data_IF_149369594134
#
_entry.id   IF_149369594134
#
_cell.length_a   1.000
_cell.length_b   1.000
_cell.length_c   1.000
_cell.angle_alpha   90.00
_cell.angle_beta   90.00
_cell.angle_gamma   90.00
#
_symmetry.space_group_name_H-M   'P 1'
#
loop_
_entity.id
_entity.type
_entity.pdbx_description
1 polymer ?
#
# COMPACT_ATOMS: atom_id res chain seq x y z
N UNK A 1 -0.85 -34.91 14.62
CA UNK A 1 -1.80 -35.84 13.88
C UNK A 1 -1.08 -36.65 13.21
N UNK A 2 -1.92 -37.77 12.81
CA UNK A 2 -0.69 -39.05 12.22
C UNK A 2 -0.71 -38.81 10.42
N UNK A 3 0.21 -39.11 9.65
CA UNK A 3 0.68 -38.91 8.41
C UNK A 3 0.17 -40.06 7.87
N UNK A 4 -1.48 -39.61 7.75
CA UNK A 4 -2.46 -40.65 6.57
C UNK A 4 -2.11 -40.54 5.22
N UNK A 5 -1.23 -41.61 4.36
CA UNK A 5 -0.97 -41.40 3.36
C UNK A 5 -2.40 -41.16 2.57
N UNK A 6 -2.08 -40.24 1.65
CA UNK A 6 -3.51 -40.04 0.63
C UNK A 6 -3.31 -40.90 -0.59
N UNK A 7 -4.62 -41.18 -1.04
CA UNK A 7 -4.61 -41.81 -1.88
C UNK A 7 -4.63 -40.87 -3.52
N UNK A 8 -4.65 -41.37 -4.06
CA UNK A 8 -4.04 -40.54 -5.47
C UNK A 8 -5.35 -39.12 -5.71
N UNK A 9 -6.62 -40.32 -5.56
CA UNK A 9 -7.71 -38.85 -5.95
C UNK A 9 -7.47 -37.97 -4.62
N UNK A 10 -7.33 -38.27 -3.49
CA UNK A 10 -7.49 -37.50 -2.12
C UNK A 10 -6.22 -36.67 -2.58
N UNK A 11 -4.91 -36.62 -3.37
CA UNK A 11 -3.87 -35.95 -3.46
C UNK A 11 -4.13 -35.29 -4.74
N UNK A 12 -5.19 -35.38 -5.56
CA UNK A 12 -5.49 -34.40 -6.10
C UNK A 12 -6.11 -33.24 -6.24
N UNK A 13 -7.50 -33.66 -5.15
CA UNK A 13 -8.02 -32.79 -3.97
C UNK A 13 -7.02 -31.90 -3.30
N UNK A 14 -5.75 -32.20 -2.73
CA UNK A 14 -5.40 -32.02 -1.61
C UNK A 14 -4.44 -30.65 -2.91
N UNK A 15 -3.81 -31.18 -3.82
CA UNK A 15 -2.97 -30.04 -4.19
C UNK A 15 -3.83 -29.07 -5.07
N UNK A 16 -5.17 -29.25 -5.18
CA UNK A 16 -6.44 -28.08 -5.94
C UNK A 16 -6.65 -27.63 -4.89
N UNK A 17 -6.82 -28.00 -3.64
CA UNK A 17 -7.13 -27.20 -1.70
C UNK A 17 -5.77 -26.31 -1.76
N UNK A 18 -4.61 -26.70 -1.97
CA UNK A 18 -3.40 -25.93 -1.78
C UNK A 18 -3.14 -24.53 -2.35
N UNK A 19 -3.72 -24.97 -4.11
CA UNK A 19 -3.57 -23.56 -4.87
C UNK A 19 -4.68 -22.88 -4.63
N UNK A 20 -5.85 -23.19 -4.35
CA UNK A 20 -6.94 -22.29 -3.90
C UNK A 20 -6.54 -21.47 -2.77
N UNK A 21 -6.25 -22.39 -1.71
CA UNK A 21 -5.58 -21.41 -0.29
C UNK A 21 -4.58 -20.50 -0.81
N UNK A 22 -3.52 -20.74 -1.59
CA UNK A 22 -2.23 -19.99 -1.94
C UNK A 22 -3.14 -18.72 -2.80
N UNK A 23 -3.65 -18.90 -3.59
CA UNK A 23 -4.52 -18.01 -3.96
C UNK A 23 -5.58 -17.09 -3.53
N UNK A 24 -5.88 -17.60 -2.64
CA UNK A 24 -6.88 -16.54 -1.54
C UNK A 24 -5.87 -16.20 -0.46
N UNK A 25 -4.76 -16.64 -0.16
CA UNK A 25 -3.67 -15.96 0.08
C UNK A 25 -3.02 -14.94 -0.10
N UNK A 26 -2.46 -14.74 -1.50
CA UNK A 26 -2.23 -13.92 -2.32
C UNK A 26 -3.29 -12.56 -2.23
N UNK A 27 -4.40 -12.58 -2.74
CA UNK A 27 -5.48 -12.23 -2.93
C UNK A 27 -5.74 -11.31 -1.51
N UNK A 28 -5.72 -11.44 -0.51
CA UNK A 28 -6.27 -11.38 1.04
C UNK A 28 -4.84 -10.59 0.75
N UNK A 29 -3.65 -10.96 1.03
CA UNK A 29 -2.06 -10.09 0.95
C UNK A 29 -2.52 -8.94 0.45
N UNK A 30 -2.89 -8.82 -1.21
CA UNK A 30 -2.68 -7.74 -1.71
C UNK A 30 -3.69 -7.07 -1.36
N UNK A 31 -5.10 -7.44 -0.89
CA UNK A 31 -5.97 -6.07 -0.02
C UNK A 31 -5.86 -6.01 0.95
N UNK A 32 -4.84 -6.22 1.55
CA UNK A 32 -4.38 -6.07 2.97
C UNK A 32 -3.05 -4.73 2.81
N UNK A 33 -2.11 -5.06 1.85
CA UNK A 33 -1.54 -4.27 1.15
C UNK A 33 -2.19 -3.16 0.75
N UNK A 34 -3.01 -2.91 -0.13
CA UNK A 34 -4.01 -1.98 -0.77
C UNK A 34 -4.98 -1.08 0.28
N UNK A 35 -5.39 -1.56 1.56
CA UNK A 35 -6.45 -1.07 2.72
C UNK A 35 -5.06 -0.32 3.82
N UNK A 36 -3.58 -1.27 4.09
CA UNK A 36 -2.91 -0.34 4.73
C UNK A 36 -1.82 0.59 3.85
N UNK A 37 -2.22 0.72 2.84
CA UNK A 37 -1.16 1.65 2.30
C UNK A 37 -1.74 2.35 1.33
N UNK A 38 -3.32 2.41 0.35
CA UNK A 38 -3.85 3.56 0.54
C UNK A 38 -4.80 4.02 1.81
N UNK A 39 -4.12 5.88 1.70
CA UNK A 39 -4.85 6.41 2.99
C UNK A 39 -6.27 6.51 2.50
N UNK A 40 -6.68 6.65 3.51
CA UNK A 40 -8.53 7.25 3.38
C UNK A 40 -8.62 8.56 2.83
N UNK A 41 -9.53 9.41 2.25
CA UNK A 41 -9.66 10.13 1.17
C UNK A 41 -9.02 10.35 -0.09
N UNK A 42 -8.81 9.66 -0.37
CA UNK A 42 -7.24 9.54 -2.20
C UNK A 42 -8.29 9.57 -3.13
N UNK A 43 -9.75 9.40 -2.90
CA UNK A 43 -10.85 8.84 -3.89
C UNK A 43 -11.23 10.82 -4.53
N UNK A 44 -10.72 11.30 -3.10
CA UNK A 44 -11.27 13.33 -3.42
C UNK A 44 -9.95 14.14 -3.40
N UNK A 45 -8.56 13.42 -4.02
CA UNK A 45 -7.46 14.49 -4.14
C UNK A 45 -7.93 14.70 -5.16
N UNK A 46 -8.15 15.10 -6.21
CA UNK A 46 -8.35 15.83 -7.68
C UNK A 46 -9.17 17.26 -7.09
N UNK A 47 -9.78 16.91 -6.49
CA UNK A 47 -10.62 18.30 -5.80
C UNK A 47 -10.32 18.99 -4.52
N UNK A 48 -9.77 18.19 -3.75
CA UNK A 48 -9.53 18.58 -2.29
C UNK A 48 -8.18 20.04 -2.60
N UNK A 49 -8.15 20.36 -3.48
CA UNK A 49 -6.88 21.47 -3.53
C UNK A 49 -7.21 23.06 -3.21
N UNK A 50 -7.46 23.34 -1.94
CA UNK A 50 -7.69 24.69 -1.76
C UNK A 50 -6.48 25.71 -1.05
N UNK A 51 -5.41 25.10 -0.64
CA UNK A 51 -4.61 25.94 0.31
C UNK A 51 -3.42 25.59 -0.28
N UNK A 52 -2.98 26.56 -0.64
CA UNK A 52 -1.64 26.95 -1.57
C UNK A 52 -0.45 27.15 -0.83
N UNK A 53 0.08 26.56 -0.12
CA UNK A 53 1.09 25.82 1.01
C UNK A 53 2.66 26.28 0.25
N UNK A 54 3.70 26.95 0.79
CA UNK A 54 4.72 27.69 0.43
C UNK A 54 5.32 26.20 0.42
N UNK A 55 6.04 26.48 -1.51
CA UNK A 55 7.02 25.01 -2.14
C UNK A 55 8.59 25.94 -1.89
N UNK A 56 9.29 24.45 -1.44
CA UNK A 56 10.76 25.06 -1.25
C UNK A 56 11.11 24.13 -2.66
N UNK A 57 11.65 24.30 -3.47
CA UNK A 57 12.23 24.51 -4.79
C UNK A 57 13.59 23.41 -4.28
N UNK A 58 13.77 21.83 -4.84
CA UNK A 58 14.56 21.18 -4.34
C UNK A 58 14.65 20.38 -5.95
N UNK A 59 15.81 19.60 -6.18
CA UNK A 59 16.50 19.08 -6.98
C UNK A 59 16.24 17.37 -6.66
N UNK A 60 15.70 16.68 -7.05
CA UNK A 60 15.29 15.30 -6.79
C UNK A 60 15.18 14.02 -8.13
N UNK A 61 15.59 13.24 -7.72
CA UNK A 61 15.76 12.15 -8.75
C UNK A 61 14.25 11.34 -8.26
N UNK A 62 13.35 11.00 -8.97
CA UNK A 62 12.52 10.17 -8.85
C UNK A 62 12.24 9.20 -10.22
N UNK A 63 11.76 8.04 -9.47
CA UNK A 63 11.65 6.70 -10.40
C UNK A 63 10.89 7.16 -11.84
N UNK A 64 11.38 7.03 -13.23
CA UNK A 64 10.81 7.38 -14.68
C UNK A 64 9.74 7.21 -14.79
N UNK A 65 8.95 5.77 -14.33
CA UNK A 65 7.60 5.31 -14.42
C UNK A 65 6.80 6.11 -13.69
N UNK A 66 7.19 6.60 -12.78
CA UNK A 66 6.73 7.35 -11.54
C UNK A 66 6.16 8.83 -11.93
N UNK A 67 6.95 9.37 -12.60
CA UNK A 67 7.02 10.40 -13.55
C UNK A 67 6.21 10.19 -14.44
N UNK A 68 6.63 9.43 -15.47
CA UNK A 68 5.73 9.20 -16.56
C UNK A 68 4.20 9.05 -16.52
N UNK A 69 3.93 8.44 -15.21
CA UNK A 69 2.23 8.30 -15.07
C UNK A 69 1.73 9.26 -14.66
N UNK A 70 2.54 10.35 -13.68
CA UNK A 70 1.38 11.63 -12.83
C UNK A 70 1.98 12.52 -14.12
N UNK A 71 2.87 12.63 -15.36
CA UNK A 71 2.79 13.59 -16.20
C UNK A 71 1.88 13.20 -17.26
N UNK A 72 1.38 12.13 -17.61
CA UNK A 72 0.00 11.35 -18.43
C UNK A 72 -1.28 12.12 -17.57
N UNK A 73 -1.10 12.58 -16.76
CA UNK A 73 -2.29 12.97 -16.07
C UNK A 73 -2.77 14.80 -16.73
N UNK A 74 -2.01 15.23 -16.99
CA UNK A 74 -1.61 16.43 -17.72
C UNK A 74 -0.99 17.60 -16.54
N UNK A 75 -1.96 18.83 -16.80
CA UNK A 75 -1.17 20.20 -16.02
C UNK A 75 -1.17 20.12 -14.62
N UNK A 76 -0.63 20.45 -13.55
CA UNK A 76 -0.81 20.29 -12.55
C UNK A 76 -0.12 18.91 -11.62
N UNK A 77 0.28 18.14 -12.39
CA UNK A 77 0.64 16.70 -11.51
C UNK A 77 1.90 17.07 -11.04
N UNK A 78 2.79 18.29 -10.69
CA UNK A 78 3.63 18.45 -9.51
C UNK A 78 3.07 18.46 -8.42
N UNK A 79 1.39 19.30 -8.26
CA UNK A 79 1.00 19.72 -7.32
C UNK A 79 0.06 18.62 -7.30
N UNK A 80 -0.53 17.17 -7.60
CA UNK A 80 -0.85 15.95 -7.34
C UNK A 80 0.11 15.09 -7.09
N UNK A 81 1.38 15.33 -7.54
CA UNK A 81 2.08 14.41 -7.04
C UNK A 81 2.89 14.72 -5.49
N UNK A 82 2.65 15.82 -5.21
CA UNK A 82 3.10 17.04 -4.07
C UNK A 82 2.23 16.62 -2.81
N UNK A 83 0.79 16.24 -3.12
CA UNK A 83 -0.48 15.65 -2.61
C UNK A 83 -0.56 14.11 -1.98
N UNK A 84 -0.21 13.59 -3.11
CA UNK A 84 0.13 12.17 -3.03
C UNK A 84 1.54 11.89 -1.74
N UNK A 85 2.91 12.32 -1.73
CA UNK A 85 3.57 12.62 -0.79
C UNK A 85 3.42 12.97 0.65
N UNK A 86 2.54 13.90 0.39
CA UNK A 86 1.42 14.57 1.67
C UNK A 86 0.62 14.09 2.38
N UNK A 87 0.22 12.90 1.93
CA UNK A 87 -0.90 12.50 2.63
C UNK A 87 0.25 10.81 2.71
N UNK A 88 1.25 10.61 2.52
CA UNK A 88 1.72 9.51 3.02
C UNK A 88 2.48 10.03 4.06
N UNK A 89 3.08 11.30 3.92
CA UNK A 89 4.07 11.75 4.95
C UNK A 89 3.11 12.37 6.14
N UNK A 90 1.79 12.67 6.19
CA UNK A 90 0.73 12.79 6.88
C UNK A 90 0.13 11.59 7.89
N UNK A 91 0.35 10.77 7.58
CA UNK A 91 -0.49 9.36 8.08
C UNK A 91 0.68 8.48 8.61
N UNK A 92 2.34 8.83 8.14
CA UNK A 92 3.54 8.35 9.17
C UNK A 92 3.35 9.38 10.18
N UNK A 93 3.37 10.64 10.07
CA UNK A 93 3.62 11.45 11.36
C UNK A 93 2.24 11.01 12.08
N UNK A 94 1.15 10.93 11.85
CA UNK A 94 -0.20 10.93 12.82
C UNK A 94 -0.25 9.11 13.40
N UNK A 95 1.01 8.80 12.73
CA UNK A 95 0.65 6.91 13.17
C UNK A 95 -0.05 6.13 12.32
N UNK A 96 -0.98 6.31 11.43
CA UNK A 96 -1.93 5.72 11.11
C UNK A 96 -1.05 4.74 10.14
N UNK A 97 -0.34 5.12 9.46
CA UNK A 97 0.63 3.99 8.94
C UNK A 97 1.27 3.34 9.91
N UNK A 98 1.23 1.97 10.60
CA UNK A 98 1.88 1.40 11.27
C UNK A 98 4.00 1.15 10.74
N UNK A 99 5.07 1.75 11.07
CA UNK A 99 6.29 1.43 10.92
C UNK A 99 6.84 0.27 11.44
N UNK A 100 7.20 -0.51 10.85
CA UNK A 100 8.22 -1.88 11.58
C UNK A 100 9.09 -1.25 12.69
N UNK A 101 8.81 -1.62 13.31
CA UNK A 101 9.39 -1.32 14.87
C UNK A 101 8.68 -0.15 15.93
N UNK A 102 7.67 0.47 15.16
CA UNK A 102 6.93 1.44 16.07
C UNK A 102 6.83 0.83 17.60
N UNK A 103 6.71 1.37 18.51
CA UNK A 103 7.09 1.29 19.87
C UNK A 103 5.70 1.67 20.16
N UNK A 104 5.05 1.11 21.48
CA UNK A 104 3.57 1.70 22.13
C UNK A 104 4.14 2.95 22.63
N UNK A 105 3.48 3.95 23.43
CA UNK A 105 3.86 5.11 24.57
C UNK A 105 4.77 4.18 25.76
N UNK A 106 4.37 2.92 26.08
CA UNK A 106 4.96 1.59 26.79
C UNK A 106 6.61 1.46 26.62
N UNK A 107 6.92 1.72 25.72
CA UNK A 107 7.98 0.98 25.01
C UNK A 107 8.14 -0.47 24.60
N UNK A 108 6.96 -1.15 24.62
CA UNK A 108 7.08 -2.54 23.94
C UNK A 108 6.97 -2.49 22.42
N UNK A 109 7.74 -3.55 21.53
CA UNK A 109 7.03 -3.68 20.30
C UNK A 109 5.98 -4.36 20.01
N UNK A 110 5.17 -3.86 19.31
CA UNK A 110 3.92 -4.49 18.72
C UNK A 110 3.90 -5.73 17.35
#
# INVERSE_FOLDING_TARGET
MADRKRTKSEERSYVELIDEIFQLEIWHRQNQLKLRHIPEGWEGIEAAHPCRRRKTKLTANFDSDVVKWFRAMGHGYQARMNAVLRIYMLSVVSKEIRRRGDKHWKGDPI
#
